data_IF_662370594357
#
_entry.id   IF_662370594357
#
_cell.length_a   1.000
_cell.length_b   1.000
_cell.length_c   1.000
_cell.angle_alpha   90.00
_cell.angle_beta   90.00
_cell.angle_gamma   90.00
#
_symmetry.space_group_name_H-M   'P 1'
#
loop_
_entity.id
_entity.type
_entity.pdbx_description
1 polymer ?
#
# COMPACT_ATOMS: atom_id res chain seq x y z
N UNK A 1 -5.76 1.44 -10.43
CA UNK A 1 -6.57 -0.07 -9.97
C UNK A 1 -7.92 -0.33 -10.80
N UNK A 2 -8.11 -1.23 -11.77
CA UNK A 2 -9.24 -1.57 -12.46
C UNK A 2 -9.83 -2.68 -11.30
N UNK A 3 -11.06 -2.10 -10.27
CA UNK A 3 -11.61 -2.84 -9.42
C UNK A 3 -11.87 -2.40 -8.13
N UNK A 4 -11.45 -1.05 -7.93
CA UNK A 4 -12.05 -0.22 -6.81
C UNK A 4 -12.04 1.27 -7.25
N UNK A 5 -13.97 1.20 -7.10
CA UNK A 5 -14.11 2.70 -7.87
C UNK A 5 -14.04 3.46 -6.59
N UNK A 6 -13.93 4.51 -6.68
CA UNK A 6 -13.70 5.77 -5.50
C UNK A 6 -15.14 6.11 -4.98
N UNK A 7 -15.60 4.80 -4.32
CA UNK A 7 -17.16 4.66 -3.13
C UNK A 7 -16.65 3.62 -2.26
N UNK A 8 -17.72 4.05 -1.11
CA UNK A 8 -17.73 3.73 0.41
C UNK A 8 -18.61 2.40 0.22
N UNK A 9 -19.26 1.94 -0.62
CA UNK A 9 -20.50 1.18 -0.75
C UNK A 9 -19.95 -0.21 0.08
N UNK A 10 -21.00 -1.13 0.53
CA UNK A 10 -20.90 -2.74 1.61
C UNK A 10 -19.90 -3.10 0.54
N UNK A 11 -19.82 -3.47 -0.79
CA UNK A 11 -19.47 -3.94 -1.75
C UNK A 11 -18.19 -3.83 -2.00
N UNK A 12 -17.45 -3.09 -2.16
CA UNK A 12 -15.88 -2.36 -1.87
C UNK A 12 -15.50 -2.82 -0.58
N UNK A 13 -16.13 -2.34 0.52
CA UNK A 13 -16.20 -2.66 1.84
C UNK A 13 -15.55 -4.51 1.97
N UNK A 14 -16.36 -5.03 1.61
CA UNK A 14 -16.38 -6.94 2.08
C UNK A 14 -15.30 -7.05 1.20
N UNK A 15 -15.25 -6.36 -0.46
CA UNK A 15 -13.95 -7.14 -1.77
C UNK A 15 -12.71 -6.58 -0.86
N UNK A 16 -12.54 -5.26 -0.06
CA UNK A 16 -11.37 -5.56 0.41
C UNK A 16 -10.92 -6.32 1.81
N UNK A 17 -11.94 -6.74 2.83
CA UNK A 17 -11.73 -7.90 4.02
C UNK A 17 -11.31 -9.05 3.01
N UNK A 18 -12.06 -9.34 2.15
CA UNK A 18 -11.69 -10.90 1.47
C UNK A 18 -10.08 -10.67 0.73
N UNK A 19 -9.90 -9.17 0.41
CA UNK A 19 -8.06 -9.55 -0.22
C UNK A 19 -7.57 -9.30 0.93
N UNK A 20 -7.92 -8.14 1.92
CA UNK A 20 -6.53 -8.30 2.68
C UNK A 20 -6.88 -9.45 4.10
N UNK A 21 -8.15 -10.40 4.32
CA UNK A 21 -7.68 -11.65 4.51
C UNK A 21 -7.23 -13.17 3.49
N UNK A 22 -6.82 -12.28 2.82
CA UNK A 22 -6.15 -13.03 1.56
C UNK A 22 -7.13 -14.47 1.13
N UNK A 23 -7.98 -14.33 0.92
CA UNK A 23 -9.30 -15.08 0.62
C UNK A 23 -9.61 -15.03 -1.10
N UNK A 24 -9.06 -14.07 -1.70
CA UNK A 24 -9.02 -14.01 -3.17
C UNK A 24 -7.57 -14.39 -3.57
N UNK A 25 -7.71 -15.78 -4.89
CA UNK A 25 -6.52 -15.52 -5.19
C UNK A 25 -5.78 -14.85 -6.17
N UNK A 26 -4.13 -14.97 -6.57
CA UNK A 26 -3.81 -14.14 -7.46
C UNK A 26 -4.39 -13.71 -9.07
N UNK A 27 -5.33 -15.04 -9.17
CA UNK A 27 -5.63 -14.94 -10.74
C UNK A 27 -6.79 -14.40 -10.69
N UNK A 28 -7.36 -14.44 -9.55
CA UNK A 28 -8.95 -14.05 -9.63
C UNK A 28 -9.17 -12.57 -10.00
N UNK A 29 -10.30 -12.10 -11.01
CA UNK A 29 -10.52 -11.13 -11.33
C UNK A 29 -11.17 -10.39 -10.45
N UNK A 30 -10.87 -9.16 -9.82
CA UNK A 30 -11.65 -8.46 -9.03
C UNK A 30 -13.00 -8.25 -9.27
N UNK A 31 -13.33 -7.73 -10.44
CA UNK A 31 -14.57 -7.12 -10.97
C UNK A 31 -15.51 -8.48 -10.86
N UNK A 32 -15.03 -9.88 -11.24
CA UNK A 32 -15.87 -10.84 -11.60
C UNK A 32 -16.33 -10.96 -9.82
N UNK A 33 -16.06 -10.72 -9.06
CA UNK A 33 -16.03 -10.88 -7.28
C UNK A 33 -17.24 -10.06 -7.05
N UNK A 34 -17.18 -8.42 -7.64
CA UNK A 34 -18.01 -7.49 -7.34
C UNK A 34 -18.86 -7.47 -8.29
N UNK A 35 -19.00 -8.45 -9.67
CA UNK A 35 -20.38 -8.48 -10.08
C UNK A 35 -21.45 -9.85 -9.19
N UNK A 36 -20.37 -10.52 -8.88
CA UNK A 36 -20.91 -12.11 -7.87
C UNK A 36 -21.80 -11.43 -7.03
N UNK A 37 -21.21 -10.48 -5.98
CA UNK A 37 -21.66 -10.07 -5.24
C UNK A 37 -23.04 -9.01 -5.35
N UNK A 38 -22.74 -7.95 -6.15
CA UNK A 38 -24.09 -7.21 -6.99
C UNK A 38 -25.25 -8.04 -7.22
N UNK A 39 -25.14 -9.71 -7.90
CA UNK A 39 -26.00 -10.41 -7.91
C UNK A 39 -26.94 -11.25 -7.01
N UNK A 40 -25.55 -11.85 -6.14
CA UNK A 40 -26.40 -13.07 -5.68
C UNK A 40 -26.31 -12.55 -3.77
N UNK A 41 -25.90 -11.04 -3.56
CA UNK A 41 -25.72 -10.33 -2.44
C UNK A 41 -24.95 -10.73 -1.40
N UNK A 42 -24.18 -9.86 -0.46
CA UNK A 42 -23.04 -9.83 0.32
C UNK A 42 -22.83 -10.93 1.14
N UNK A 43 -24.09 -11.50 1.58
CA UNK A 43 -24.18 -12.66 2.77
C UNK A 43 -23.92 -13.55 1.54
N UNK A 44 -24.25 -14.02 0.60
CA UNK A 44 -23.66 -14.76 -0.31
C UNK A 44 -22.04 -14.87 -0.45
N UNK A 45 -21.76 -13.58 -1.06
CA UNK A 45 -20.47 -13.31 -1.77
C UNK A 45 -19.79 -14.06 0.10
N UNK A 46 -19.89 -13.68 1.25
CA UNK A 46 -19.19 -13.93 2.64
C UNK A 46 -19.32 -15.71 2.49
N UNK A 47 -20.50 -16.24 2.40
CA UNK A 47 -20.07 -17.80 2.45
C UNK A 47 -19.33 -18.04 1.45
N UNK A 48 -19.23 -18.17 0.41
CA UNK A 48 -18.75 -18.57 -0.61
C UNK A 48 -16.85 -18.63 -0.64
N UNK A 49 -16.40 -17.01 0.21
CA UNK A 49 -15.03 -16.76 0.38
C UNK A 49 -15.02 -17.79 1.93
N UNK A 50 -15.67 -17.81 3.12
CA UNK A 50 -15.76 -18.10 4.43
C UNK A 50 -14.79 -19.05 3.99
N UNK A 51 -14.86 -20.06 3.58
CA UNK A 51 -13.92 -21.50 3.89
C UNK A 51 -12.85 -21.41 3.09
N UNK A 52 -12.74 -20.52 2.32
CA UNK A 52 -11.35 -20.73 1.46
C UNK A 52 -10.36 -20.79 2.15
N UNK A 53 -8.96 -21.19 1.65
CA UNK A 53 -7.91 -21.10 1.96
C UNK A 53 -7.41 -19.92 2.08
N UNK A 54 -6.69 -19.56 2.91
CA UNK A 54 -6.06 -17.91 3.42
C UNK A 54 -4.78 -18.16 2.46
N UNK A 55 -4.46 -17.56 1.33
CA UNK A 55 -3.29 -17.59 0.46
C UNK A 55 -1.99 -16.67 0.96
N UNK A 56 -2.74 -15.13 0.49
CA UNK A 56 -1.58 -14.50 1.37
C UNK A 56 -2.33 -12.88 2.12
N UNK A 57 -2.62 -12.96 3.61
CA UNK A 57 -2.98 -11.92 4.31
C UNK A 57 -2.10 -10.99 4.21
N UNK A 58 -2.86 -9.75 3.92
CA UNK A 58 -2.35 -8.60 4.29
C UNK A 58 -2.34 -8.03 5.71
N UNK A 59 -0.57 -8.01 6.32
CA UNK A 59 -0.43 -7.34 7.70
C UNK A 59 -0.22 -5.63 7.39
N UNK A 60 -0.30 -5.30 6.53
CA UNK A 60 0.64 -4.16 6.29
C UNK A 60 -0.01 -3.31 4.91
N UNK A 61 -0.31 -2.20 4.93
CA UNK A 61 -0.96 -1.09 3.65
C UNK A 61 -0.19 -0.11 3.81
N UNK A 62 0.60 0.18 2.37
CA UNK A 62 0.82 1.14 1.82
C UNK A 62 0.77 2.05 0.74
N UNK A 63 -0.06 3.27 1.14
CA UNK A 63 -0.41 4.05 0.58
C UNK A 63 0.18 5.03 -0.10
N UNK A 64 0.27 5.15 -1.87
CA UNK A 64 0.84 6.61 -2.29
C UNK A 64 0.22 7.11 -3.23
N UNK A 65 0.75 8.26 -2.66
CA UNK A 65 -0.23 9.14 -3.25
C UNK A 65 0.38 10.71 -4.19
N UNK A 66 0.08 11.18 -5.36
CA UNK A 66 0.89 11.88 -5.77
C UNK A 66 1.10 13.76 -4.56
N UNK A 67 1.75 14.57 -4.27
CA UNK A 67 1.70 16.06 -3.95
C UNK A 67 1.43 16.91 -4.96
N UNK A 68 0.90 16.32 -6.05
CA UNK A 68 -0.23 16.93 -6.94
C UNK A 68 -1.35 17.72 -6.57
N UNK A 69 -1.41 18.63 -6.62
CA UNK A 69 -2.75 19.41 -6.02
C UNK A 69 -3.84 19.25 -7.04
N UNK A 70 -3.48 19.19 -8.57
CA UNK A 70 -4.92 18.87 -9.00
C UNK A 70 -5.28 17.76 -9.33
N UNK A 71 -4.75 16.65 -8.74
CA UNK A 71 -4.81 15.26 -9.08
C UNK A 71 -5.79 15.16 -7.99
N UNK A 72 -7.14 14.33 -8.76
CA UNK A 72 -8.30 13.99 -7.57
C UNK A 72 -7.57 12.55 -6.46
N UNK A 73 -8.05 12.96 -5.39
CA UNK A 73 -7.85 12.27 -4.36
C UNK A 73 -8.95 10.92 -4.21
N UNK A 74 -9.30 9.79 -3.90
CA UNK A 74 -10.19 9.14 -4.08
C UNK A 74 -10.66 9.05 -2.34
N UNK A 75 -10.84 9.99 -1.93
CA UNK A 75 -10.97 10.21 -0.41
C UNK A 75 -12.39 9.29 0.44
N UNK A 76 -13.09 8.85 -0.70
CA UNK A 76 -13.97 7.86 -0.54
C UNK A 76 -13.83 6.47 -0.57
N UNK A 77 -12.78 5.65 -1.45
CA UNK A 77 -12.32 4.46 -0.91
C UNK A 77 -11.07 4.29 0.15
N UNK A 78 -10.41 5.64 0.25
CA UNK A 78 -9.47 5.79 1.57
C UNK A 78 -10.26 5.12 2.88
N UNK A 79 -11.00 5.98 2.85
CA UNK A 79 -11.78 5.89 4.25
C UNK A 79 -12.40 4.69 4.16
N UNK A 80 -12.52 3.95 3.46
CA UNK A 80 -13.19 2.14 3.09
C UNK A 80 -11.93 1.26 3.31
N UNK A 81 -10.65 1.90 2.82
CA UNK A 81 -9.97 1.01 3.11
C UNK A 81 -8.95 0.72 4.86
N UNK A 82 -8.89 2.77 4.98
CA UNK A 82 -8.91 2.70 6.50
C UNK A 82 -9.57 1.71 7.19
N UNK A 83 -11.51 1.87 7.34
CA UNK A 83 -12.30 0.56 8.00
C UNK A 83 -11.88 0.05 8.26
N UNK A 84 -11.52 -0.66 6.88
CA UNK A 84 -11.74 -2.17 7.16
C UNK A 84 -10.11 -2.75 7.33
N UNK A 85 -9.37 -1.89 7.42
CA UNK A 85 -7.74 -2.54 7.86
C UNK A 85 -8.02 -1.91 9.39
N UNK A 86 -8.27 -1.07 10.13
CA UNK A 86 -8.78 -0.90 11.17
C UNK A 86 -9.78 -2.21 12.00
N UNK A 87 -10.56 -2.72 11.55
CA UNK A 87 -11.12 -3.74 11.78
C UNK A 87 -10.35 -4.93 11.98
N UNK A 88 -9.20 -5.12 10.69
CA UNK A 88 -8.51 -6.27 10.95
C UNK A 88 -7.38 -6.06 11.37
N UNK A 89 -6.96 -4.86 12.68
CA UNK A 89 -5.90 -4.47 12.87
C UNK A 89 -4.38 -4.43 11.82
N UNK A 90 -5.28 -3.78 10.95
CA UNK A 90 -3.62 -3.93 9.89
C UNK A 90 -3.02 -2.76 9.66
N UNK A 91 -1.29 -2.15 9.63
CA UNK A 91 -0.77 -1.23 9.85
C UNK A 91 -1.17 -0.16 8.55
N UNK A 92 -0.86 0.89 8.97
CA UNK A 92 -1.01 1.67 7.38
C UNK A 92 0.66 2.74 6.93
N UNK A 93 0.79 3.23 6.12
CA UNK A 93 1.96 4.11 6.14
C UNK A 93 1.13 4.69 4.63
N UNK A 94 1.47 6.23 4.78
CA UNK A 94 1.18 7.31 3.81
C UNK A 94 2.53 7.68 2.97
N UNK A 95 2.69 7.39 1.99
CA UNK A 95 3.80 7.98 1.00
C UNK A 95 3.36 9.48 -0.13
N UNK A 96 3.90 10.38 0.23
CA UNK A 96 3.65 11.46 -1.23
C UNK A 96 4.71 11.29 -1.83
N UNK A 97 4.31 11.27 -3.11
CA UNK A 97 5.79 11.75 -4.27
C UNK A 97 4.85 12.74 -4.77
N UNK A 98 6.30 13.32 -5.44
CA UNK A 98 6.73 14.56 -6.38
C UNK A 98 6.45 15.48 -5.70
N UNK A 99 6.74 15.53 -4.60
CA UNK A 99 7.50 16.40 -3.49
C UNK A 99 8.22 17.69 -4.11
N UNK A 100 9.22 16.86 -4.69
CA UNK A 100 10.25 17.50 -5.32
C UNK A 100 9.77 18.89 -6.52
N UNK A 101 8.59 18.24 -7.56
CA UNK A 101 8.30 18.88 -8.29
C UNK A 101 7.53 20.29 -7.91
N UNK A 102 6.26 19.91 -6.77
CA UNK A 102 5.18 20.77 -6.26
C UNK A 102 5.93 21.84 -4.37
N UNK A 103 7.19 21.69 -4.59
CA UNK A 103 7.76 22.29 -3.41
C UNK A 103 6.93 22.85 -1.86
N UNK A 104 6.64 21.16 -1.37
CA UNK A 104 5.55 21.65 -0.52
C UNK A 104 5.87 22.95 0.68
N UNK A 105 6.98 23.09 0.71
CA UNK A 105 7.59 24.42 1.96
C UNK A 105 7.14 25.59 1.40
N UNK A 106 6.55 26.14 0.08
CA UNK A 106 6.03 26.79 -0.60
C UNK A 106 4.79 27.17 -0.87
N UNK A 107 4.36 26.14 -1.81
CA UNK A 107 2.89 26.30 -2.22
C UNK A 107 2.30 25.71 -1.01
N UNK A 108 0.77 26.49 -0.67
CA UNK A 108 -0.37 26.29 0.27
C UNK A 108 -1.00 24.95 -0.23
N UNK A 109 -1.44 24.99 -1.64
CA UNK A 109 -2.27 24.01 -2.09
C UNK A 109 -1.42 22.88 -1.66
N UNK A 110 -0.26 22.32 -1.94
CA UNK A 110 0.38 20.86 -1.63
C UNK A 110 0.41 20.45 0.07
N UNK A 111 0.28 21.89 0.88
CA UNK A 111 0.82 21.71 2.54
C UNK A 111 -0.91 21.51 2.80
N UNK A 112 -1.54 21.56 2.02
CA UNK A 112 -3.55 21.20 2.24
C UNK A 112 -3.76 20.09 2.12
N UNK A 113 -3.07 19.65 0.67
CA UNK A 113 -3.42 18.22 0.39
C UNK A 113 -2.72 16.96 1.07
N UNK A 114 -1.25 17.64 2.05
CA UNK A 114 -0.45 16.74 2.64
C UNK A 114 -0.90 16.38 3.73
N UNK A 115 -2.02 17.62 4.38
CA UNK A 115 -2.92 17.92 5.57
C UNK A 115 -3.87 16.50 5.89
N UNK A 116 -4.85 17.39 4.15
CA UNK A 116 -5.64 16.39 3.76
C UNK A 116 -5.81 14.98 3.88
N UNK A 117 -4.45 14.16 3.09
CA UNK A 117 -3.98 13.10 2.65
C UNK A 117 -3.75 12.43 4.22
N UNK A 118 -3.15 13.38 5.33
CA UNK A 118 -3.01 12.26 6.89
C UNK A 118 -4.21 12.42 7.10
N UNK A 119 -5.09 13.69 7.17
CA UNK A 119 -6.77 13.44 8.08
C UNK A 119 -7.29 12.09 7.63
N UNK A 120 -6.99 11.90 6.04
CA UNK A 120 -8.39 11.10 5.46
C UNK A 120 -7.57 9.40 6.41
N UNK A 121 -6.15 9.34 6.19
CA UNK A 121 -5.61 8.22 6.62
C UNK A 121 -5.80 7.89 8.37
N UNK A 122 -5.88 8.64 8.75
CA UNK A 122 -5.61 8.87 10.63
C UNK A 122 -4.36 8.63 11.01
N UNK A 123 -3.51 9.50 9.70
CA UNK A 123 -1.95 8.60 10.45
C UNK A 123 -0.99 9.37 11.76
N UNK A 124 -0.50 8.67 11.96
CA UNK A 124 0.50 9.28 13.16
C UNK A 124 1.64 9.86 12.37
N UNK A 125 2.44 10.94 13.07
CA UNK A 125 3.48 11.93 12.56
C UNK A 125 4.48 11.18 11.86
N UNK A 126 5.25 9.71 12.57
CA UNK A 126 6.20 8.80 12.22
C UNK A 126 5.45 7.75 11.17
N UNK A 127 4.41 7.73 10.47
CA UNK A 127 3.58 6.99 9.65
C UNK A 127 3.54 7.61 7.71
N UNK A 128 4.23 8.90 7.98
CA UNK A 128 4.11 9.59 7.00
C UNK A 128 5.49 9.63 6.06
N UNK A 129 5.64 9.59 4.88
CA UNK A 129 7.22 9.89 3.82
C UNK A 129 6.55 10.72 3.13
N UNK A 130 7.36 11.68 2.71
CA UNK A 130 7.48 12.24 1.67
C UNK A 130 8.63 12.45 0.92
N UNK A 131 8.84 11.58 -0.36
CA UNK A 131 9.54 11.29 -1.17
C UNK A 131 9.60 11.87 -2.70
N UNK A 132 11.21 11.99 -3.15
CA UNK A 132 10.88 12.42 -4.35
C UNK A 132 10.85 11.35 -5.25
N UNK A 133 10.34 11.44 -6.28
CA UNK A 133 10.35 10.22 -7.00
C UNK A 133 11.62 10.41 -8.24
N UNK A 134 12.86 9.78 -8.53
CA UNK A 134 13.40 9.80 -9.30
C UNK A 134 12.56 9.15 -10.78
N UNK A 135 12.34 9.84 -11.40
CA UNK A 135 11.65 9.97 -12.88
C UNK A 135 12.54 10.82 -14.10
N UNK A 136 11.81 9.93 -15.58
CA UNK A 136 12.71 10.31 -16.50
C UNK A 136 11.86 11.70 -16.88
N UNK A 137 11.08 12.83 -16.00
CA UNK A 137 11.00 14.19 -16.59
C UNK A 137 11.97 14.64 -15.42
N UNK A 138 12.69 14.25 -14.39
CA UNK A 138 13.75 14.67 -13.55
C UNK A 138 15.31 14.34 -13.97
N UNK A 139 15.28 13.05 -14.43
CA UNK A 139 16.44 11.88 -14.70
C UNK A 139 16.11 11.10 -16.17
N UNK A 140 16.33 11.90 -17.37
CA UNK A 140 16.28 11.58 -18.75
C UNK A 140 16.53 10.19 -19.21
N UNK A 141 17.84 10.66 -18.72
CA UNK A 141 18.79 8.95 -19.10
C UNK A 141 19.10 8.06 -17.83
N UNK A 142 17.67 8.19 -17.15
CA UNK A 142 17.08 6.74 -15.92
C UNK A 142 18.86 6.01 -15.20
N UNK A 143 19.82 7.44 -14.75
CA UNK A 143 20.76 7.31 -14.00
C UNK A 143 20.85 6.45 -13.19
N UNK A 144 19.53 6.89 -12.10
CA UNK A 144 18.82 5.82 -10.82
C UNK A 144 18.59 5.01 -11.24
N UNK A 145 18.34 3.88 -12.38
CA UNK A 145 18.78 2.65 -12.64
C UNK A 145 19.55 2.01 -12.35
N UNK A 146 21.08 2.43 -12.32
CA UNK A 146 22.29 2.05 -12.34
C UNK A 146 23.15 2.33 -11.22
N UNK A 147 22.60 3.61 -10.71
CA UNK A 147 23.06 3.85 -9.06
C UNK A 147 22.45 3.07 -8.50
N UNK A 148 23.26 2.65 -7.35
CA UNK A 148 22.72 2.11 -6.02
C UNK A 148 22.60 3.07 -5.28
N UNK A 149 21.68 4.14 -4.61
CA UNK A 149 21.93 5.27 -3.82
C UNK A 149 21.88 4.52 -2.55
N UNK A 150 22.52 4.38 -2.03
CA UNK A 150 22.86 4.04 -0.59
C UNK A 150 22.08 4.88 0.01
N UNK A 151 22.49 6.34 0.19
CA UNK A 151 21.52 7.38 1.28
C UNK A 151 19.96 7.54 1.47
N UNK A 152 19.55 6.87 -0.11
CA UNK A 152 18.36 6.65 -0.13
C UNK A 152 17.51 5.07 -0.06
N UNK A 153 18.54 4.42 -0.33
CA UNK A 153 18.01 2.94 -0.13
C UNK A 153 18.14 2.95 1.79
N UNK A 154 19.20 3.52 2.41
CA UNK A 154 19.05 3.24 3.79
C UNK A 154 18.11 3.56 4.76
N UNK A 155 17.25 4.65 4.58
CA UNK A 155 16.10 4.95 4.82
C UNK A 155 15.35 4.44 4.76
N UNK A 156 14.89 3.75 3.34
CA UNK A 156 13.78 2.86 2.71
C UNK A 156 13.88 1.36 3.86
N UNK A 157 15.54 0.90 3.66
CA UNK A 157 15.78 0.04 4.22
C UNK A 157 16.11 -0.17 5.59
N UNK A 158 16.39 0.98 6.45
CA UNK A 158 15.81 1.17 7.78
C UNK A 158 14.52 0.99 8.14
N UNK A 159 13.50 1.38 7.45
CA UNK A 159 11.82 1.59 7.26
C UNK A 159 11.77 -0.25 7.61
N UNK A 160 11.90 -0.67 6.60
CA UNK A 160 12.15 -2.27 6.28
C UNK A 160 12.87 -3.03 7.17
N UNK A 161 13.91 -2.56 7.96
CA UNK A 161 14.66 -3.35 8.95
C UNK A 161 14.19 -3.10 10.32
N UNK A 162 13.83 -2.13 10.77
CA UNK A 162 12.45 -1.97 11.55
C UNK A 162 11.55 -2.93 11.65
N UNK A 163 11.18 -3.51 10.49
CA UNK A 163 10.11 -4.74 10.51
C UNK A 163 11.01 -5.95 10.54
N UNK A 164 12.32 -6.57 10.77
CA UNK A 164 12.81 -7.88 10.79
C UNK A 164 13.19 -7.98 12.36
N UNK A 165 12.23 -7.86 13.27
CA UNK A 165 12.34 -8.86 14.58
C UNK A 165 11.41 -9.32 14.62
N UNK A 166 11.94 -10.91 14.78
CA UNK A 166 11.33 -12.42 15.16
C UNK A 166 10.99 -13.57 14.08
N UNK A 167 12.33 -13.14 13.51
CA UNK A 167 12.27 -14.57 12.93
C UNK A 167 13.48 -15.38 13.70
N UNK A 168 13.76 -15.87 14.66
CA UNK A 168 14.66 -16.85 15.05
C UNK A 168 14.55 -18.27 14.28
N UNK A 169 15.22 -18.99 12.96
CA UNK A 169 15.61 -19.68 12.57
C UNK A 169 17.14 -19.53 12.62
N UNK A 170 17.48 -21.06 13.45
CA UNK A 170 18.92 -21.14 13.21
C UNK A 170 19.58 -21.66 12.20
N UNK A 171 20.24 -21.27 11.43
CA UNK A 171 20.82 -21.74 10.24
C UNK A 171 21.90 -22.48 10.68
N UNK A 172 22.17 -24.09 11.01
CA UNK A 172 23.32 -24.35 10.35
C UNK A 172 23.89 -24.46 9.56
N UNK A 173 25.17 -24.12 9.50
CA UNK A 173 26.41 -23.56 8.70
C UNK A 173 26.85 -25.30 8.40
N UNK A 174 26.94 -26.14 7.41
CA UNK A 174 27.54 -26.86 7.18
C UNK A 174 28.71 -26.64 6.05
N UNK A 175 29.98 -26.42 6.74
CA UNK A 175 31.19 -26.54 6.52
C UNK A 175 31.34 -27.30 4.95
N UNK A 176 31.77 -27.11 3.67
CA UNK A 176 32.48 -27.32 2.41
C UNK A 176 33.15 -26.75 1.47
N UNK A 177 34.25 -26.36 2.20
CA UNK A 177 35.20 -25.85 1.73
C UNK A 177 35.90 -27.03 1.03
N UNK A 178 35.98 -27.12 0.19
CA UNK A 178 36.91 -28.57 -1.08
C UNK A 178 38.20 -27.69 -1.05
N UNK A 179 39.33 -28.21 -0.29
CA UNK A 179 40.75 -28.16 -1.00
C UNK A 179 40.95 -28.09 -3.12
N UNK A 180 41.61 -27.38 -3.23
CA UNK A 180 42.10 -27.59 -4.40
C UNK A 180 43.31 -26.43 -4.52
#
# INVERSE_FOLDING_TARGET
MTGFENDDSIINEELLRLVFCGKVKEKEILNDIVAFGRYHGITTMRNEYRDRFTHRRINRIIIVCSSNPDSAMPSALLKTVVKVANELDITFYGVMTCADIFRAKYDKRVQSREKLFRETLGLPRNRLASVINYCPAVDPDRSYEDTLLPALDVPVLRLMRQFECNFSVPIKLKKNLRKS
#
